data_IF_259407276677
#
_entry.id   IF_259407276677
#
_cell.length_a   1.000
_cell.length_b   1.000
_cell.length_c   1.000
_cell.angle_alpha   90.00
_cell.angle_beta   90.00
_cell.angle_gamma   90.00
#
_symmetry.space_group_name_H-M   'P 1'
#
loop_
_entity.id
_entity.type
_entity.pdbx_description
1 polymer ?
#
# COMPACT_ATOMS: atom_id res chain seq x y z
N UNK A 1 32.56 -8.17 -9.66
CA UNK A 1 32.75 -9.20 -9.32
C UNK A 1 31.80 -9.43 -8.94
N UNK A 2 31.10 -10.86 -8.86
CA UNK A 2 29.55 -11.06 -8.35
C UNK A 2 29.82 -10.70 -7.19
N UNK A 3 28.56 -9.67 -6.08
CA UNK A 3 27.62 -10.22 -4.66
C UNK A 3 27.60 -11.42 -4.24
N UNK A 4 27.89 -12.26 -3.74
CA UNK A 4 27.41 -13.57 -3.03
C UNK A 4 26.04 -13.38 -2.19
N UNK A 5 24.94 -14.54 -2.42
CA UNK A 5 23.62 -14.40 -1.45
C UNK A 5 24.08 -15.81 -0.86
N UNK A 6 23.89 -15.57 0.11
CA UNK A 6 23.89 -17.35 1.23
C UNK A 6 22.10 -16.89 1.90
N UNK A 7 21.47 -18.06 1.57
CA UNK A 7 20.11 -18.30 2.32
C UNK A 7 20.54 -19.74 3.27
N UNK A 8 20.05 -19.13 3.85
CA UNK A 8 19.62 -20.12 5.67
C UNK A 8 18.22 -20.19 5.74
N UNK A 9 17.21 -21.07 6.69
CA UNK A 9 15.81 -21.31 6.94
C UNK A 9 16.14 -19.78 7.66
N UNK A 10 16.85 -19.29 8.76
CA UNK A 10 16.94 -18.46 9.87
C UNK A 10 17.22 -16.84 9.36
N UNK A 11 17.69 -17.02 8.16
CA UNK A 11 18.51 -15.66 7.52
C UNK A 11 19.03 -15.43 6.14
N UNK A 12 19.14 -14.47 5.79
CA UNK A 12 19.56 -13.77 4.26
C UNK A 12 21.07 -13.36 4.46
N UNK A 13 22.28 -13.54 4.07
CA UNK A 13 23.50 -12.86 3.89
C UNK A 13 23.90 -12.30 2.51
N UNK A 14 24.16 -11.41 2.56
CA UNK A 14 24.36 -10.52 1.37
C UNK A 14 25.94 -10.06 1.86
N UNK A 15 27.08 -10.92 1.06
CA UNK A 15 28.37 -10.96 1.15
C UNK A 15 29.21 -10.41 0.04
N UNK A 16 29.70 -9.71 0.39
CA UNK A 16 31.15 -9.04 -0.72
C UNK A 16 32.43 -8.97 -0.15
N UNK A 17 33.16 -9.96 -0.13
CA UNK A 17 34.61 -10.39 0.34
C UNK A 17 35.41 -9.30 0.20
N UNK A 18 35.33 -7.89 -0.64
CA UNK A 18 35.85 -6.64 -0.74
C UNK A 18 35.58 -5.67 0.18
N UNK A 19 34.60 -6.03 0.55
CA UNK A 19 33.56 -5.29 1.57
C UNK A 19 32.94 -4.30 1.17
N UNK A 20 31.43 -4.16 1.43
CA UNK A 20 30.83 -2.82 1.43
C UNK A 20 30.95 -1.64 2.28
N UNK A 21 30.71 -0.52 1.51
CA UNK A 21 30.52 0.71 2.12
C UNK A 21 29.17 0.90 2.76
N UNK A 22 28.75 0.90 3.27
CA UNK A 22 27.35 0.81 3.97
C UNK A 22 26.56 2.04 4.74
N UNK A 23 25.37 2.52 4.38
CA UNK A 23 24.15 3.71 5.03
C UNK A 23 23.52 2.85 5.11
N UNK A 24 22.85 2.75 6.28
CA UNK A 24 21.62 1.99 6.89
C UNK A 24 21.03 2.42 7.94
N UNK A 25 19.83 2.13 8.53
CA UNK A 25 18.90 1.88 9.53
C UNK A 25 18.96 0.86 10.46
N UNK A 26 19.40 0.09 10.23
CA UNK A 26 19.40 -1.42 10.68
C UNK A 26 19.67 -1.74 12.25
N UNK A 27 19.07 -2.55 12.70
CA UNK A 27 18.87 -2.44 13.71
C UNK A 27 20.38 -2.93 14.62
N UNK A 28 21.43 -3.71 13.94
CA UNK A 28 22.72 -3.39 13.88
C UNK A 28 23.82 -3.23 12.90
N UNK A 29 24.11 -1.63 13.56
CA UNK A 29 24.34 -0.89 12.60
C UNK A 29 24.98 0.50 13.50
N UNK A 30 26.38 0.82 13.51
CA UNK A 30 26.67 2.31 13.61
C UNK A 30 26.15 3.59 12.45
N UNK A 31 25.30 3.08 11.77
CA UNK A 31 24.87 4.01 10.44
C UNK A 31 25.99 4.17 9.86
N UNK A 32 26.87 4.21 9.29
CA UNK A 32 27.95 4.03 8.25
C UNK A 32 28.99 3.12 8.90
N UNK A 33 29.01 2.25 7.91
CA UNK A 33 29.79 0.87 8.40
C UNK A 33 31.13 0.21 6.99
N UNK A 34 31.55 -0.51 7.21
CA UNK A 34 32.95 -1.12 6.42
C UNK A 34 32.23 -2.93 6.77
N UNK A 35 31.78 -3.20 5.94
CA UNK A 35 31.23 -4.43 6.28
C UNK A 35 31.25 -5.30 5.26
N UNK A 36 31.76 -6.85 5.34
CA UNK A 36 31.77 -8.04 4.73
C UNK A 36 30.12 -8.62 4.03
N UNK A 37 29.62 -8.50 5.45
CA UNK A 37 28.22 -9.25 4.99
C UNK A 37 26.95 -8.24 5.58
N UNK A 38 25.93 -8.56 4.61
CA UNK A 38 24.84 -7.71 5.17
C UNK A 38 23.59 -8.98 5.48
N UNK A 39 23.15 -8.87 6.62
CA UNK A 39 22.56 -10.02 7.21
C UNK A 39 21.02 -9.57 7.42
N UNK A 40 20.08 -9.92 6.74
CA UNK A 40 18.55 -9.99 7.25
C UNK A 40 18.00 -11.62 8.16
N UNK A 41 17.70 -11.17 8.92
CA UNK A 41 18.14 -12.46 10.16
C UNK A 41 16.54 -12.62 10.48
N UNK A 42 15.76 -14.19 10.77
CA UNK A 42 14.83 -14.21 11.53
C UNK A 42 14.78 -13.95 12.93
N UNK A 43 15.09 -13.17 13.76
CA UNK A 43 15.04 -12.68 15.39
C UNK A 43 13.81 -11.84 15.47
N UNK A 44 13.35 -11.35 17.13
CA UNK A 44 13.15 -10.18 17.60
C UNK A 44 14.08 -9.09 17.20
N UNK A 45 13.03 -8.15 17.14
CA UNK A 45 13.77 -6.75 16.54
C UNK A 45 14.12 -6.26 17.71
N UNK A 46 15.40 -6.42 18.04
CA UNK A 46 16.39 -6.08 19.35
C UNK A 46 17.79 -6.29 19.26
N UNK A 47 18.44 -5.13 19.17
CA UNK A 47 19.94 -5.68 19.08
C UNK A 47 20.34 -6.54 19.56
N UNK A 48 20.25 -7.51 20.63
CA UNK A 48 20.90 -8.57 21.35
C UNK A 48 20.46 -9.64 20.91
N UNK A 49 19.02 -10.13 20.59
CA UNK A 49 18.80 -10.69 19.58
C UNK A 49 19.15 -11.14 17.92
N UNK A 50 19.29 -9.98 17.46
CA UNK A 50 19.65 -9.46 16.04
C UNK A 50 20.94 -10.02 15.82
N UNK A 51 21.88 -9.51 16.82
CA UNK A 51 23.57 -9.48 16.97
C UNK A 51 23.69 -11.16 17.09
N UNK A 52 23.44 -12.05 18.00
CA UNK A 52 23.46 -12.90 18.06
C UNK A 52 23.03 -14.33 17.38
N UNK A 53 21.89 -13.63 16.52
CA UNK A 53 21.62 -14.20 15.03
C UNK A 53 22.72 -14.03 14.15
N UNK A 54 22.53 -13.27 13.91
CA UNK A 54 23.80 -12.25 12.37
C UNK A 54 25.31 -12.83 13.25
N UNK A 55 26.05 -13.32 14.35
CA UNK A 55 26.95 -13.98 14.73
C UNK A 55 26.85 -15.11 14.12
N UNK A 56 26.00 -16.96 14.46
CA UNK A 56 25.75 -17.20 14.57
C UNK A 56 25.70 -17.73 12.73
N UNK A 57 25.06 -16.80 12.20
CA UNK A 57 25.04 -17.07 10.81
C UNK A 57 26.30 -16.42 10.09
N UNK A 58 26.93 -15.60 10.44
CA UNK A 58 28.67 -15.55 9.89
C UNK A 58 29.47 -16.32 10.50
N UNK A 59 29.40 -17.60 11.24
CA UNK A 59 29.82 -18.19 12.46
C UNK A 59 31.20 -16.87 12.90
N UNK A 60 30.95 -15.77 13.21
CA UNK A 60 31.61 -14.93 14.17
C UNK A 60 32.64 -14.41 13.33
N UNK A 61 32.84 -14.78 12.24
CA UNK A 61 33.98 -13.83 11.29
C UNK A 61 33.37 -13.18 10.41
N UNK A 62 34.03 -12.27 10.18
CA UNK A 62 33.81 -11.43 9.28
C UNK A 62 32.94 -9.64 9.70
N UNK A 63 33.11 -8.25 9.39
CA UNK A 63 32.30 -7.32 10.02
C UNK A 63 31.34 -7.26 9.50
N UNK A 64 29.87 -7.04 9.95
CA UNK A 64 28.38 -6.94 9.46
C UNK A 64 27.97 -6.32 9.81
N UNK A 65 26.57 -5.97 9.43
CA UNK A 65 25.45 -5.39 10.20
C UNK A 65 24.35 -6.10 9.34
N UNK A 66 23.51 -6.52 10.57
CA UNK A 66 22.33 -6.86 10.57
C UNK A 66 20.11 -6.46 10.97
N UNK A 67 19.84 -6.89 10.12
CA UNK A 67 17.89 -6.16 10.28
C UNK A 67 17.70 -7.74 11.14
N UNK A 68 17.00 -7.22 11.68
CA UNK A 68 15.54 -8.12 12.39
C UNK A 68 14.25 -8.03 11.09
N UNK A 69 13.68 -9.46 10.84
CA UNK A 69 12.75 -9.72 10.17
C UNK A 69 12.25 -10.51 10.50
N UNK A 70 10.52 -10.29 10.64
CA UNK A 70 9.57 -11.44 10.75
C UNK A 70 9.88 -12.67 9.38
N UNK A 71 9.52 -11.81 7.79
CA UNK A 71 9.75 -12.73 6.91
C UNK A 71 11.33 -12.41 6.21
N UNK A 72 11.55 -13.85 5.73
CA UNK A 72 12.53 -13.84 4.46
C UNK A 72 12.53 -14.27 3.48
N UNK A 73 11.33 -13.41 2.66
CA UNK A 73 10.78 -13.70 1.67
C UNK A 73 11.14 -12.30 0.51
N UNK A 74 12.19 -12.57 0.02
CA UNK A 74 12.72 -11.36 -0.86
C UNK A 74 12.64 -11.68 -2.14
N UNK A 75 13.24 -10.46 -3.70
CA UNK A 75 13.45 -10.90 -4.31
C UNK A 75 14.89 -9.63 -5.14
N UNK A 76 15.35 -10.03 -6.23
CA UNK A 76 15.99 -9.12 -6.50
C UNK A 76 15.54 -8.52 -7.64
N UNK A 77 16.23 -7.45 -8.31
CA UNK A 77 15.82 -6.37 -9.56
C UNK A 77 17.55 -5.73 -10.37
N UNK A 78 17.86 -6.23 -10.99
CA UNK A 78 19.25 -5.34 -11.45
C UNK A 78 19.00 -4.33 -12.48
N UNK A 79 19.73 -3.76 -12.65
CA UNK A 79 19.59 -2.18 -13.76
C UNK A 79 20.82 -2.12 -13.73
N UNK A 80 21.85 -2.49 -15.10
CA UNK A 80 23.53 -2.29 -14.70
C UNK A 80 24.04 -2.08 -13.58
N UNK A 81 24.69 -1.30 -13.18
CA UNK A 81 24.98 -0.97 -11.55
C UNK A 81 24.25 -0.88 -10.66
N UNK A 82 22.82 -1.19 -10.43
CA UNK A 82 22.13 -0.86 -9.67
C UNK A 82 21.07 -2.32 -9.26
N UNK A 83 21.92 -2.74 -8.77
CA UNK A 83 20.75 -3.54 -7.69
C UNK A 83 20.04 -3.52 -6.34
N UNK A 84 18.38 -3.86 -6.58
CA UNK A 84 17.37 -3.80 -5.57
C UNK A 84 17.04 -5.38 -4.64
N UNK A 85 17.30 -5.59 -3.78
CA UNK A 85 17.12 -6.77 -2.90
C UNK A 85 15.71 -6.35 -2.24
N UNK A 86 14.24 -6.55 -2.62
CA UNK A 86 13.39 -6.54 -1.82
C UNK A 86 12.78 -7.46 -1.10
N UNK A 87 12.78 -6.95 0.29
CA UNK A 87 11.91 -7.85 1.65
C UNK A 87 10.59 -7.86 1.55
N UNK A 88 10.14 -8.68 1.73
CA UNK A 88 8.41 -8.36 2.11
C UNK A 88 8.19 -8.97 3.30
N UNK A 89 7.87 -8.43 4.24
CA UNK A 89 6.81 -8.84 4.94
C UNK A 89 5.26 -8.41 5.13
N UNK A 90 4.41 -9.59 5.44
CA UNK A 90 2.78 -9.26 5.46
C UNK A 90 2.08 -9.98 6.17
N UNK A 91 1.22 -9.73 6.58
CA UNK A 91 0.03 -10.52 6.90
C UNK A 91 -1.55 -9.91 6.58
N UNK A 92 -1.58 -8.97 5.70
CA UNK A 92 -3.26 -9.14 4.76
C UNK A 92 -3.03 -9.98 3.98
N UNK A 93 -4.25 -10.65 3.78
CA UNK A 93 -4.51 -11.40 2.86
C UNK A 93 -5.62 -11.02 2.00
N UNK A 94 -5.51 -10.99 0.69
CA UNK A 94 -7.10 -10.76 0.06
C UNK A 94 -7.81 -11.91 -0.09
N UNK A 95 -9.02 -12.08 0.70
CA UNK A 95 -9.74 -13.05 0.62
C UNK A 95 -11.26 -12.73 -0.49
N UNK A 96 -12.22 -14.23 -1.23
CA UNK A 96 -13.39 -14.19 -1.90
C UNK A 96 -14.21 -13.59 -1.01
N UNK A 97 -14.90 -12.74 -1.42
CA UNK A 97 -16.45 -12.23 -0.47
C UNK A 97 -17.21 -12.99 -1.48
N UNK A 98 -16.79 -12.61 -3.01
CA UNK A 98 -17.76 -13.52 -3.50
C UNK A 98 -17.04 -14.34 -5.11
N UNK A 99 -17.87 -14.57 -6.00
CA UNK A 99 -17.12 -14.73 -7.11
C UNK A 99 -16.31 -13.91 -7.96
N UNK A 100 -16.97 -12.80 -7.44
CA UNK A 100 -16.33 -11.41 -8.07
C UNK A 100 -15.90 -10.40 -7.54
N UNK A 101 -15.84 -10.60 -5.97
CA UNK A 101 -15.49 -9.45 -5.04
C UNK A 101 -14.84 -9.99 -4.00
N UNK A 102 -13.52 -9.28 -4.14
CA UNK A 102 -12.77 -9.73 -2.85
C UNK A 102 -12.70 -8.79 -1.88
N UNK A 103 -12.01 -9.09 -0.80
CA UNK A 103 -11.63 -8.18 0.14
C UNK A 103 -10.43 -8.31 0.74
N UNK A 104 -9.56 -7.61 1.61
CA UNK A 104 -8.56 -7.45 2.36
C UNK A 104 -8.67 -7.73 3.52
N UNK A 105 -8.15 -8.52 4.24
CA UNK A 105 -8.42 -9.12 6.06
C UNK A 105 -6.94 -9.25 5.80
N UNK A 106 -7.25 -9.49 7.65
CA UNK A 106 -5.75 -9.69 8.25
C UNK A 106 -6.08 -10.51 9.64
N UNK A 107 -5.94 -12.00 9.87
CA UNK A 107 -6.07 -12.64 10.73
C UNK A 107 -6.27 -11.89 12.47
N UNK A 108 -5.21 -10.98 12.18
CA UNK A 108 -4.55 -10.09 13.74
C UNK A 108 -5.27 -8.99 13.68
N UNK A 109 -6.44 -8.62 13.05
CA UNK A 109 -6.99 -7.42 12.66
C UNK A 109 -6.09 -6.20 11.98
N UNK A 110 -6.98 -5.33 11.85
CA UNK A 110 -6.26 -4.15 10.87
C UNK A 110 -5.14 -2.99 12.12
N UNK A 111 -5.71 -3.32 13.53
CA UNK A 111 -4.88 -2.11 14.33
C UNK A 111 -3.28 -3.42 14.38
N UNK A 112 -3.43 -4.38 14.42
CA UNK A 112 -1.78 -5.26 14.17
C UNK A 112 -1.60 -5.37 12.74
N UNK A 113 -1.92 -5.08 12.08
CA UNK A 113 -1.67 -5.36 10.64
C UNK A 113 -0.54 -5.08 10.17
N UNK A 114 0.38 -5.23 9.51
CA UNK A 114 1.44 -5.17 8.54
C UNK A 114 1.65 -5.47 7.49
N UNK A 115 2.03 -4.26 6.69
CA UNK A 115 2.70 -4.88 5.06
C UNK A 115 4.01 -3.95 4.94
N UNK A 116 5.28 -4.62 5.25
CA UNK A 116 6.34 -3.89 5.24
C UNK A 116 7.21 -4.31 3.66
N UNK A 117 7.62 -3.23 3.46
CA UNK A 117 8.11 -3.42 2.15
C UNK A 117 9.89 -2.54 2.33
N UNK A 118 10.54 -3.88 2.49
CA UNK A 118 12.23 -3.03 3.07
C UNK A 118 13.08 -3.51 1.76
N UNK A 119 13.94 -2.27 1.50
CA UNK A 119 15.09 -2.44 0.61
C UNK A 119 16.41 -2.75 0.75
N UNK A 120 17.15 -3.48 0.45
CA UNK A 120 18.71 -3.14 0.09
C UNK A 120 19.14 -2.68 -0.98
N UNK A 121 19.71 -1.18 -1.19
CA UNK A 121 19.82 -0.57 -2.87
C UNK A 121 21.61 -1.11 -2.86
N UNK A 122 22.03 -1.55 -3.73
CA UNK A 122 23.39 -2.16 -3.77
C UNK A 122 23.67 -0.72 -5.48
N UNK A 123 24.67 -0.59 -5.16
CA UNK A 123 25.60 0.29 -6.49
C UNK A 123 26.83 -0.15 -6.92
N UNK A 124 27.28 -0.65 -7.71
CA UNK A 124 28.65 -1.43 -8.47
C UNK A 124 29.58 0.18 -8.33
N UNK A 125 29.71 1.04 -7.86
CA UNK A 125 30.68 2.24 -7.60
C UNK A 125 31.26 1.89 -6.08
N UNK A 126 32.35 2.68 -6.70
CA UNK A 126 33.29 2.96 -5.70
C UNK A 126 32.55 4.50 -4.44
N UNK A 127 31.49 4.70 -4.14
CA UNK A 127 30.89 6.25 -3.46
C UNK A 127 31.19 6.39 -2.39
N UNK A 128 31.26 7.88 -2.06
CA UNK A 128 31.23 8.59 -0.81
C UNK A 128 30.30 8.00 0.42
N UNK A 129 30.65 8.58 2.02
CA UNK A 129 29.79 8.31 2.70
C UNK A 129 28.92 9.31 2.23
N UNK A 130 28.98 10.50 1.99
CA UNK A 130 28.01 11.79 1.62
C UNK A 130 27.21 11.50 0.47
N UNK A 131 27.49 9.99 -0.64
CA UNK A 131 26.56 10.02 -1.55
C UNK A 131 25.24 9.14 -1.21
N UNK A 132 26.35 7.91 -0.38
CA UNK A 132 25.10 7.03 -0.14
C UNK A 132 24.21 7.80 1.02
N UNK A 133 24.53 8.90 1.60
CA UNK A 133 23.54 9.90 2.43
C UNK A 133 22.33 10.00 2.18
N UNK A 134 23.09 10.80 0.66
CA UNK A 134 22.29 11.62 -0.40
C UNK A 134 21.38 10.69 -1.09
N UNK A 135 21.51 9.12 -1.45
CA UNK A 135 21.12 7.99 -1.80
C UNK A 135 19.89 7.63 -1.04
N UNK A 136 20.16 7.16 0.15
CA UNK A 136 19.46 7.03 1.53
C UNK A 136 17.96 7.87 1.60
N UNK A 137 18.42 9.09 1.32
CA UNK A 137 17.58 10.33 1.24
C UNK A 137 16.63 9.87 0.50
N UNK A 138 17.03 9.94 -0.95
CA UNK A 138 16.41 10.06 -1.79
C UNK A 138 15.55 8.68 -2.55
N UNK A 139 15.93 7.89 -2.16
CA UNK A 139 15.22 6.26 -1.60
C UNK A 139 14.02 6.19 -1.03
N UNK A 140 14.71 7.13 0.44
CA UNK A 140 12.93 7.27 1.32
C UNK A 140 11.89 7.90 0.69
N UNK A 141 12.44 9.53 0.35
CA UNK A 141 11.63 9.84 -0.21
C UNK A 141 10.66 9.68 -1.64
N UNK A 142 11.57 8.55 -2.40
CA UNK A 142 10.90 8.14 -3.66
C UNK A 142 10.01 7.09 -2.98
N UNK A 143 10.05 6.68 -2.20
CA UNK A 143 9.34 5.05 -1.43
C UNK A 143 8.30 5.89 -1.15
N UNK A 144 8.30 7.18 -0.37
CA UNK A 144 7.31 7.77 0.05
C UNK A 144 6.50 8.09 -0.59
N UNK A 145 6.54 8.76 -1.98
CA UNK A 145 6.04 9.50 -3.08
C UNK A 145 5.44 8.47 -3.57
N UNK A 146 6.20 7.07 -4.21
CA UNK A 146 5.56 6.01 -4.93
C UNK A 146 4.41 5.37 -4.07
N UNK A 147 4.40 5.12 -3.13
CA UNK A 147 3.24 4.53 -2.33
C UNK A 147 2.31 5.47 -1.98
N UNK A 148 2.40 6.70 -1.83
CA UNK A 148 1.19 7.72 -1.42
C UNK A 148 0.45 7.84 -2.96
N UNK A 149 0.98 7.99 -4.35
CA UNK A 149 0.68 7.88 -5.16
C UNK A 149 -0.18 6.98 -5.91
N UNK A 150 -0.08 5.81 -5.01
CA UNK A 150 -1.08 4.50 -4.89
C UNK A 150 -2.72 4.54 -4.83
N UNK A 151 -2.53 5.43 -3.49
CA UNK A 151 -3.74 6.00 -3.58
C UNK A 151 -4.77 4.53 -3.31
N UNK A 152 -4.44 3.78 -2.14
CA UNK A 152 -4.80 2.87 -1.57
C UNK A 152 -5.91 3.26 -0.05
N UNK A 153 -6.59 1.78 -0.47
CA UNK A 153 -7.77 2.52 0.71
C UNK A 153 -6.83 3.41 2.71
N UNK A 154 -7.50 3.78 2.69
CA UNK A 154 -6.75 4.45 4.27
C UNK A 154 -6.41 3.45 5.34
N UNK A 155 -6.94 2.62 5.58
CA UNK A 155 -6.95 1.40 6.08
C UNK A 155 -5.54 0.45 5.81
N UNK A 156 -4.94 0.09 4.71
CA UNK A 156 -4.15 0.15 4.36
C UNK A 156 -3.00 0.77 4.11
N UNK A 157 -3.18 2.02 3.84
CA UNK A 157 -2.14 3.16 4.05
C UNK A 157 -1.49 3.14 5.69
N UNK A 158 -2.27 2.92 6.69
CA UNK A 158 -2.08 2.93 7.93
C UNK A 158 -1.15 1.64 8.52
N UNK A 159 -1.23 0.87 8.07
CA UNK A 159 -0.39 -0.41 8.48
C UNK A 159 1.23 -0.59 7.23
N UNK A 160 1.09 0.11 6.41
CA UNK A 160 2.58 0.12 5.66
C UNK A 160 3.56 0.14 5.68
N UNK A 161 4.40 -0.23 5.72
CA UNK A 161 6.18 0.39 5.89
C UNK A 161 5.71 1.07 7.62
N UNK A 162 5.56 0.41 8.46
CA UNK A 162 5.55 0.46 10.14
C UNK A 162 6.88 0.19 10.99
N UNK A 163 7.65 -0.81 9.91
CA UNK A 163 8.55 -1.50 10.58
C UNK A 163 9.61 -1.88 8.92
N UNK A 164 9.36 -0.98 8.12
CA UNK A 164 10.30 -1.15 7.31
C UNK A 164 11.75 -1.23 7.23
N UNK A 165 12.65 -1.43 6.66
CA UNK A 165 14.44 -0.86 6.82
C UNK A 165 14.72 -0.58 5.02
N UNK A 166 16.12 0.07 5.59
CA UNK A 166 16.67 0.44 4.42
C UNK A 166 18.45 0.37 4.54
N UNK A 167 18.79 -0.17 3.24
CA UNK A 167 20.12 0.06 3.66
C UNK A 167 20.81 0.78 1.99
N UNK A 168 21.70 1.23 1.90
CA UNK A 168 22.20 1.68 0.70
C UNK A 168 24.11 1.08 0.24
N UNK A 169 24.24 0.06 -0.11
CA UNK A 169 25.44 -0.35 -0.10
C UNK A 169 26.46 0.28 -1.62
N UNK A 170 27.30 0.37 -1.53
CA UNK A 170 28.69 0.49 -2.30
C UNK A 170 29.63 -0.38 -2.28
N UNK A 171 30.50 -0.36 -3.24
CA UNK A 171 32.39 -0.91 -3.03
C UNK A 171 32.85 0.17 -2.31
N UNK A 172 34.06 -0.53 -1.31
CA UNK A 172 34.92 0.17 -0.88
C UNK A 172 36.42 0.44 -2.21
N UNK A 173 36.83 2.31 -1.82
CA UNK A 173 38.08 2.45 -2.27
C UNK A 173 39.05 1.26 -2.39
N UNK A 174 40.18 0.60 -3.66
CA UNK A 174 40.85 -0.52 -3.21
C UNK A 174 41.99 0.87 -2.63
N UNK A 175 42.09 -0.03 -1.36
CA UNK A 175 43.45 0.05 -0.41
C UNK A 175 44.43 -0.88 -0.34
N UNK A 176 46.09 -0.39 -0.26
CA UNK A 176 47.53 -1.22 0.16
C UNK A 176 47.63 -0.86 1.63
N UNK A 177 46.80 -0.09 2.35
CA UNK A 177 47.09 -0.34 3.84
C UNK A 177 45.76 -0.81 4.58
N UNK A 178 45.91 -1.79 5.82
CA UNK A 178 45.52 -2.36 6.66
C UNK A 178 44.04 -1.32 7.38
N UNK A 179 44.10 -0.08 7.46
CA UNK A 179 42.83 0.76 7.64
C UNK A 179 42.43 1.48 6.27
N UNK A 180 41.41 1.95 6.03
CA UNK A 180 40.59 2.45 5.10
C UNK A 180 40.16 3.57 5.49
N UNK A 181 41.34 4.71 5.52
CA UNK A 181 40.80 6.71 5.80
C UNK A 181 39.82 6.54 4.77
N UNK A 182 38.12 6.12 4.69
CA UNK A 182 37.11 7.23 3.90
C UNK A 182 37.14 8.50 3.89
N UNK A 183 37.56 9.37 4.43
CA UNK A 183 37.54 10.36 4.38
C UNK A 183 38.19 10.97 3.50
N UNK A 184 39.58 10.43 2.73
CA UNK A 184 40.81 11.13 2.27
C UNK A 184 40.84 10.33 1.07
N UNK A 185 39.90 8.71 0.89
CA UNK A 185 40.09 7.93 -0.16
C UNK A 185 39.44 8.85 -1.40
N UNK A 186 39.23 7.76 -2.83
CA UNK A 186 39.26 8.34 -4.26
C UNK A 186 37.77 7.48 -4.03
N UNK A 187 37.05 8.65 -4.96
CA UNK A 187 35.65 8.22 -5.11
C UNK A 187 35.22 8.06 -6.57
N UNK A 188 34.26 7.33 -6.89
CA UNK A 188 34.05 7.72 -8.55
C UNK A 188 33.10 8.61 -8.91
N UNK A 189 33.30 9.44 -9.93
CA UNK A 189 32.49 10.64 -10.33
C UNK A 189 31.25 9.75 -10.34
N UNK A 190 30.31 10.93 -9.92
CA UNK A 190 28.85 10.43 -10.43
C UNK A 190 27.42 11.57 -10.27
N UNK A 191 26.95 11.26 -11.64
CA UNK A 191 25.89 12.54 -11.85
C UNK A 191 24.72 11.85 -10.93
N UNK A 192 24.69 12.77 -9.72
CA UNK A 192 23.13 12.20 -8.96
C UNK A 192 21.82 12.66 -9.23
N UNK A 193 22.08 13.11 -10.03
CA UNK A 193 20.64 13.10 -10.63
C UNK A 193 20.29 12.28 -11.52
N UNK A 194 21.24 11.83 -12.80
CA UNK A 194 20.96 10.91 -13.50
C UNK A 194 20.80 9.44 -12.39
N UNK A 195 21.48 9.22 -11.62
CA UNK A 195 21.54 7.84 -10.56
C UNK A 195 19.97 7.90 -9.60
N UNK A 196 19.79 9.28 -9.46
CA UNK A 196 18.63 9.47 -8.50
C UNK A 196 17.40 9.15 -9.52
N UNK A 197 17.14 9.60 -10.64
CA UNK A 197 16.50 8.96 -11.97
C UNK A 197 15.97 7.35 -12.33
N UNK A 198 17.73 6.68 -12.58
CA UNK A 198 17.50 5.22 -12.27
C UNK A 198 16.64 4.83 -11.02
N UNK A 199 17.40 5.44 -9.92
CA UNK A 199 17.03 4.41 -8.27
C UNK A 199 15.12 4.59 -8.47
N UNK A 200 14.93 6.13 -8.83
CA UNK A 200 13.14 6.15 -8.97
C UNK A 200 12.92 5.02 -9.49
N UNK A 201 13.12 4.87 -11.02
CA UNK A 201 12.17 3.98 -11.49
C UNK A 201 12.36 2.09 -11.02
N UNK A 202 13.93 1.87 -10.48
CA UNK A 202 14.32 0.84 -9.97
C UNK A 202 13.25 0.89 -8.66
N UNK A 203 12.92 1.83 -7.65
CA UNK A 203 12.20 1.42 -6.30
C UNK A 203 10.79 1.31 -6.99
N UNK A 204 10.26 2.29 -8.09
CA UNK A 204 8.80 1.93 -8.17
C UNK A 204 8.54 1.13 -8.49
N UNK A 205 9.16 -0.32 -9.65
CA UNK A 205 9.14 -1.22 -10.46
C UNK A 205 9.19 -2.19 -9.19
N UNK A 206 10.25 -1.76 -8.26
CA UNK A 206 10.55 -2.94 -7.09
C UNK A 206 8.95 -2.75 -6.57
N UNK A 207 8.38 -1.59 -6.07
CA UNK A 207 7.16 -1.63 -5.49
C UNK A 207 6.00 -2.20 -6.13
N UNK A 208 5.85 -2.07 -7.18
CA UNK A 208 4.93 -2.59 -7.66
C UNK A 208 4.71 -4.62 -7.92
N UNK A 209 6.27 -5.01 -8.00
CA UNK A 209 6.49 -6.32 -7.97
C UNK A 209 6.15 -7.26 -7.06
N UNK A 210 6.50 -6.06 -5.69
CA UNK A 210 6.25 -6.45 -4.14
C UNK A 210 4.97 -6.43 -4.22
N UNK A 211 3.96 -5.56 -4.69
CA UNK A 211 2.29 -6.09 -4.37
C UNK A 211 1.82 -7.08 -5.55
N UNK A 212 2.49 -7.29 -6.38
CA UNK A 212 2.20 -8.18 -7.53
C UNK A 212 2.56 -9.93 -6.60
N UNK A 213 3.81 -10.11 -6.13
CA UNK A 213 4.14 -11.30 -5.42
C UNK A 213 3.47 -11.83 -4.22
N UNK A 214 2.76 -10.13 -3.72
CA UNK A 214 2.00 -10.72 -2.31
C UNK A 214 0.66 -11.17 -2.57
N UNK A 215 0.30 -11.02 -3.99
CA UNK A 215 -0.90 -11.18 -4.09
C UNK A 215 -2.06 -10.05 -3.80
N UNK A 216 -1.50 -9.02 -3.27
CA UNK A 216 -2.10 -7.74 -2.87
C UNK A 216 -2.91 -6.77 -4.07
N UNK A 217 -4.40 -7.21 -3.74
CA UNK A 217 -4.86 -6.00 -4.74
C UNK A 217 -6.07 -5.56 -4.16
N UNK A 218 -6.96 -4.58 -3.97
CA UNK A 218 -7.52 -3.77 -3.79
C UNK A 218 -9.05 -3.38 -4.29
N UNK A 219 -10.24 -3.57 -3.83
CA UNK A 219 -11.24 -3.37 -4.61
C UNK A 219 -12.28 -2.91 -4.20
N UNK A 220 -13.24 -2.40 -4.56
CA UNK A 220 -14.60 -1.76 -4.00
C UNK A 220 -14.69 -2.05 -2.55
N UNK A 221 -14.64 -3.28 -1.91
CA UNK A 221 -15.08 -3.27 -0.90
C UNK A 221 -14.23 -2.58 0.40
N UNK A 222 -12.45 -3.02 -0.21
CA UNK A 222 -11.51 -2.42 0.77
C UNK A 222 -12.02 -0.74 0.73
N UNK A 223 -12.33 -0.06 -0.25
CA UNK A 223 -12.69 1.36 -0.45
C UNK A 223 -14.00 1.76 0.26
N UNK A 224 -15.13 0.77 0.12
CA UNK A 224 -16.10 0.95 1.39
C UNK A 224 -15.61 0.89 2.80
N UNK A 225 -14.99 -0.11 2.86
CA UNK A 225 -14.44 -0.05 4.45
C UNK A 225 -13.43 1.08 4.92
N UNK A 226 -12.56 1.59 4.07
CA UNK A 226 -12.63 2.72 4.27
C UNK A 226 -13.19 4.30 4.61
N UNK A 227 -14.26 3.64 3.93
CA UNK A 227 -14.96 5.11 4.12
C UNK A 227 -16.14 4.30 5.17
N UNK A 228 -16.08 3.46 5.71
CA UNK A 228 -16.52 2.69 7.37
C UNK A 228 -17.93 2.48 6.62
N UNK A 229 -17.97 2.29 5.35
CA UNK A 229 -19.74 1.17 4.94
C UNK A 229 -19.41 0.11 5.17
N UNK A 230 -20.25 -0.30 5.66
CA UNK A 230 -20.35 -2.54 5.67
C UNK A 230 -21.97 -2.32 4.75
N UNK A 231 -21.78 -3.69 4.15
CA UNK A 231 -22.42 -3.84 3.37
C UNK A 231 -24.16 -4.50 4.34
N UNK A 232 -23.70 -4.59 5.27
CA UNK A 232 -25.26 -4.67 6.35
C UNK A 232 -25.78 -3.63 6.45
N UNK A 233 -25.01 -2.30 6.77
CA UNK A 233 -25.67 -0.70 6.62
C UNK A 233 -26.29 -0.53 5.38
N UNK A 234 -25.79 -0.73 4.63
CA UNK A 234 -26.93 -0.71 3.05
C UNK A 234 -27.83 -1.80 2.84
N UNK A 235 -27.73 -2.72 3.48
CA UNK A 235 -29.18 -3.52 3.48
C UNK A 235 -30.54 -2.97 4.17
N UNK A 236 -30.00 -2.37 5.53
CA UNK A 236 -30.28 -1.84 6.69
C UNK A 236 -31.07 -0.51 6.01
N UNK A 237 -30.56 0.27 5.70
CA UNK A 237 -30.25 1.71 4.33
C UNK A 237 -31.63 1.30 3.40
N UNK A 238 -31.56 0.05 2.27
CA UNK A 238 -32.30 0.18 2.09
C UNK A 238 -33.86 -0.56 2.15
N UNK A 239 -33.96 -1.22 3.23
CA UNK A 239 -34.89 -1.69 3.79
C UNK A 239 -35.78 -0.76 4.62
N UNK A 240 -35.21 0.24 5.16
CA UNK A 240 -35.94 1.32 5.68
C UNK A 240 -36.79 1.80 5.32
N UNK A 241 -37.16 2.42 3.68
CA UNK A 241 -38.37 2.98 3.05
C UNK A 241 -39.25 1.46 2.49
N UNK A 242 -38.50 0.80 2.22
CA UNK A 242 -39.67 -0.86 2.04
C UNK A 242 -41.39 -0.78 2.98
N UNK A 243 -42.30 -0.82 3.01
CA UNK A 243 -43.57 -0.64 4.21
C UNK A 243 -43.03 -1.90 4.41
N UNK A 244 -43.54 -2.46 6.00
CA UNK A 244 -42.95 -2.59 7.03
C UNK A 244 -43.62 -4.26 6.85
N UNK A 245 -44.43 -4.57 6.33
CA UNK A 245 -45.20 -6.13 5.62
C UNK A 245 -44.72 -6.54 4.80
N UNK A 246 -43.70 -6.26 4.35
CA UNK A 246 -43.08 -6.54 2.89
C UNK A 246 -41.15 -6.86 3.74
N UNK A 247 -41.16 -6.33 4.12
CA UNK A 247 -40.12 -6.43 5.24
C UNK A 247 -39.90 -7.76 5.84
N UNK A 248 -38.73 -8.81 5.19
CA UNK A 248 -38.53 -10.44 5.91
C UNK A 248 -37.44 -10.24 5.11
N UNK A 249 -36.92 -12.29 6.02
CA UNK A 249 -35.11 -12.45 5.46
C UNK A 249 -35.22 -12.80 4.16
N UNK A 250 -36.15 -13.41 3.55
CA UNK A 250 -35.68 -13.35 1.77
C UNK A 250 -36.11 -12.13 1.52
N UNK A 251 -36.43 -10.75 1.58
CA UNK A 251 -35.81 -9.39 0.92
C UNK A 251 -34.43 -9.21 1.43
N UNK A 252 -34.15 -9.28 2.60
CA UNK A 252 -32.83 -8.95 3.17
C UNK A 252 -31.98 -9.92 2.28
N UNK A 253 -32.21 -10.80 1.64
CA UNK A 253 -31.19 -11.50 1.05
C UNK A 253 -30.64 -11.56 -0.49
N UNK A 254 -32.22 -11.28 -1.10
CA UNK A 254 -32.48 -10.51 -2.21
C UNK A 254 -31.51 -9.40 -2.13
N UNK A 255 -31.53 -8.09 -1.44
CA UNK A 255 -31.24 -7.03 -1.21
C UNK A 255 -29.45 -7.25 -1.21
N UNK A 256 -29.03 -8.51 -0.24
CA UNK A 256 -27.60 -8.56 -0.27
C UNK A 256 -26.91 -8.78 -1.48
N UNK A 257 -27.55 -9.83 -2.10
CA UNK A 257 -27.43 -10.30 -3.16
C UNK A 257 -27.42 -9.44 -4.32
N UNK A 258 -28.29 -8.58 -4.44
CA UNK A 258 -28.30 -7.58 -5.41
C UNK A 258 -27.18 -6.21 -5.03
N UNK A 259 -27.27 -6.29 -4.12
CA UNK A 259 -25.91 -4.83 -3.92
C UNK A 259 -24.79 -5.44 -3.97
N UNK A 260 -24.90 -6.95 -4.19
CA UNK A 260 -23.22 -7.36 -4.05
C UNK A 260 -23.07 -7.61 -5.84
N UNK A 261 -24.15 -7.86 -6.25
CA UNK A 261 -24.04 -7.92 -7.89
C UNK A 261 -23.80 -6.45 -8.81
N UNK A 262 -24.66 -6.03 -8.49
CA UNK A 262 -24.37 -4.24 -8.69
C UNK A 262 -22.72 -4.00 -8.71
N UNK A 263 -22.14 -4.23 -6.88
CA UNK A 263 -20.64 -4.07 -6.69
C UNK A 263 -19.64 -4.30 -7.54
N UNK A 264 -20.26 -5.60 -8.09
CA UNK A 264 -19.83 -6.47 -9.50
C UNK A 264 -19.55 -5.83 -10.95
N UNK A 265 -20.27 -4.95 -10.81
CA UNK A 265 -20.78 -4.05 -11.95
C UNK A 265 -19.38 -3.08 -12.37
N UNK A 266 -18.90 -3.37 -13.32
CA UNK A 266 -17.41 -2.09 -13.59
C UNK A 266 -18.36 -0.97 -13.24
N UNK A 267 -19.41 -0.14 -14.19
CA UNK A 267 -19.69 0.99 -14.50
C UNK A 267 -19.98 1.46 -13.32
N UNK A 268 -21.07 0.96 -12.56
CA UNK A 268 -21.09 1.29 -10.79
C UNK A 268 -20.27 1.32 -9.69
N UNK A 269 -19.03 0.93 -10.28
CA UNK A 269 -17.70 0.21 -9.55
C UNK A 269 -17.21 2.05 -10.24
N UNK A 270 -17.34 2.17 -11.05
CA UNK A 270 -16.17 3.69 -11.65
C UNK A 270 -17.22 4.69 -11.38
N UNK A 271 -18.57 4.64 -11.52
CA UNK A 271 -19.45 6.20 -10.55
C UNK A 271 -19.06 6.08 -9.14
N UNK A 272 -18.63 5.24 -8.28
CA UNK A 272 -18.52 5.08 -7.17
C UNK A 272 -17.37 5.55 -6.73
N UNK A 273 -16.40 4.93 -7.33
CA UNK A 273 -14.77 5.65 -7.34
C UNK A 273 -15.29 6.80 -7.83
N UNK A 274 -15.36 7.35 -8.83
CA UNK A 274 -15.39 8.72 -9.05
C UNK A 274 -15.73 9.88 -8.01
N UNK A 275 -16.79 9.49 -7.63
CA UNK A 275 -17.72 10.56 -6.20
C UNK A 275 -16.66 9.91 -5.07
N UNK A 276 -16.20 8.97 -4.75
CA UNK A 276 -15.33 9.13 -3.40
C UNK A 276 -13.51 9.99 -4.33
N UNK A 277 -13.64 9.46 -5.21
CA UNK A 277 -12.25 10.65 -5.66
C UNK A 277 -12.79 12.08 -5.07
N UNK A 278 -13.91 12.61 -5.95
CA UNK A 278 -14.40 13.81 -6.19
C UNK A 278 -14.12 13.99 -4.85
N UNK A 279 -14.80 13.67 -4.00
CA UNK A 279 -15.32 14.06 -2.44
C UNK A 279 -13.99 14.09 -1.63
N UNK A 280 -12.70 13.36 -1.63
CA UNK A 280 -11.71 13.38 -1.05
C UNK A 280 -11.03 14.89 -1.11
N UNK A 281 -11.37 15.24 -2.53
CA UNK A 281 -10.59 16.45 -3.38
C UNK A 281 -11.05 17.72 -2.92
N UNK A 282 -12.43 17.35 -2.46
CA UNK A 282 -13.42 18.79 -1.71
C UNK A 282 -13.15 18.71 -0.71
N UNK A 283 -13.29 17.61 0.06
CA UNK A 283 -12.52 17.68 1.73
C UNK A 283 -11.64 17.80 1.84
N UNK A 284 -10.49 18.26 1.04
CA UNK A 284 -9.44 18.29 1.37
C UNK A 284 -9.18 20.14 0.57
N UNK A 285 -10.05 20.63 0.21
CA UNK A 285 -9.98 21.75 -0.01
C UNK A 285 -8.53 22.02 -1.24
N UNK A 286 -8.74 21.13 -2.33
CA UNK A 286 -7.63 20.35 -2.99
C UNK A 286 -7.87 21.55 -4.58
N UNK A 287 -9.43 21.95 -4.28
CA UNK A 287 -10.09 22.96 -5.92
C UNK A 287 -10.68 23.97 -5.37
N UNK A 288 -9.25 25.16 -6.14
CA UNK A 288 -8.91 26.12 -5.38
C UNK A 288 -10.71 26.79 -6.13
N UNK A 289 -11.20 26.78 -7.11
CA UNK A 289 -12.70 27.00 -7.87
C UNK A 289 -13.43 26.79 -6.70
N UNK A 290 -13.67 25.94 -6.32
CA UNK A 290 -14.86 25.23 -5.61
C UNK A 290 -14.51 25.56 -3.82
N UNK A 291 -15.62 26.15 -3.37
CA UNK A 291 -16.03 26.44 -1.75
C UNK A 291 -16.82 25.90 -1.35
N UNK A 292 -16.49 24.92 -0.14
CA UNK A 292 -17.95 23.98 -0.28
C UNK A 292 -18.41 24.77 1.48
N UNK A 293 -17.79 25.77 1.72
CA UNK A 293 -18.53 26.88 2.86
C UNK A 293 -19.63 27.20 1.93
N UNK A 294 -19.90 27.82 0.41
CA UNK A 294 -20.07 28.89 -0.06
C UNK A 294 -21.17 28.29 -1.03
N UNK A 295 -20.73 27.27 -1.64
CA UNK A 295 -21.40 26.35 -2.41
C UNK A 295 -22.08 24.97 -1.94
N UNK A 296 -23.18 25.41 -1.43
CA UNK A 296 -23.98 25.04 -0.22
C UNK A 296 -25.26 23.43 -1.08
N UNK A 297 -24.78 23.40 -1.92
CA UNK A 297 -26.23 22.77 -3.45
C UNK A 297 -25.51 22.40 -4.81
N UNK A 298 -24.20 21.20 -4.49
CA UNK A 298 -23.59 20.70 -5.68
C UNK A 298 -25.07 19.93 -6.52
N UNK A 299 -25.01 19.93 -7.55
CA UNK A 299 -25.94 19.05 -8.40
C UNK A 299 -25.22 17.80 -8.98
N UNK A 300 -23.68 18.13 -9.06
CA UNK A 300 -22.65 16.81 -9.42
C UNK A 300 -23.12 15.42 -8.73
N UNK A 301 -22.94 15.29 -7.69
CA UNK A 301 -23.31 13.98 -6.44
C UNK A 301 -24.69 13.96 -7.24
N UNK A 302 -25.69 14.46 -7.48
CA UNK A 302 -27.14 14.24 -8.10
C UNK A 302 -27.21 13.26 -8.86
N UNK A 303 -26.15 14.01 -9.90
CA UNK A 303 -26.34 13.52 -11.04
C UNK A 303 -25.40 11.97 -11.34
N UNK A 304 -24.43 11.73 -10.37
CA UNK A 304 -23.83 10.70 -10.20
C UNK A 304 -24.50 9.50 -9.45
N UNK A 305 -25.00 10.39 -8.52
CA UNK A 305 -26.38 9.16 -7.78
C UNK A 305 -27.16 8.46 -8.61
N UNK A 306 -28.06 9.67 -9.46
CA UNK A 306 -29.07 9.07 -10.64
C UNK A 306 -28.16 8.02 -11.66
N UNK A 307 -27.10 8.52 -11.81
CA UNK A 307 -26.49 7.40 -13.40
C UNK A 307 -26.47 6.02 -12.43
N UNK A 308 -25.94 5.86 -11.25
CA UNK A 308 -25.89 4.73 -10.39
C UNK A 308 -27.27 3.44 -10.65
N UNK A 309 -27.89 4.74 -10.24
CA UNK A 309 -29.63 4.05 -10.00
C UNK A 309 -30.02 3.52 -11.41
N UNK A 310 -29.53 4.72 -12.53
CA UNK A 310 -30.43 4.11 -13.97
C UNK A 310 -29.42 3.15 -14.11
N UNK A 311 -27.62 3.01 -14.44
CA UNK A 311 -27.09 1.66 -14.29
C UNK A 311 -27.32 0.25 -14.10
N UNK A 312 -28.03 0.34 -12.70
CA UNK A 312 -28.66 -0.76 -12.19
C UNK A 312 -30.48 -1.42 -12.57
N UNK A 313 -31.13 -0.47 -12.30
CA UNK A 313 -32.44 -0.75 -12.93
C UNK A 313 -32.81 0.33 -13.92
N UNK A 314 -31.78 1.12 -14.82
CA UNK A 314 -32.82 2.08 -15.74
C UNK A 314 -33.86 3.19 -15.22
N UNK A 315 -34.56 3.98 -15.67
CA UNK A 315 -35.13 5.25 -15.67
C UNK A 315 -36.49 4.89 -14.69
N UNK A 316 -36.33 3.25 -14.36
CA UNK A 316 -37.43 2.92 -13.56
C UNK A 316 -36.77 3.05 -12.02
N UNK A 317 -35.63 3.58 -11.99
CA UNK A 317 -35.02 3.29 -10.65
C UNK A 317 -34.90 5.12 -9.93
N UNK A 318 -35.37 6.20 -11.46
CA UNK A 318 -35.32 7.66 -11.02
C UNK A 318 -36.39 8.21 -9.63
N UNK A 319 -37.38 7.19 -9.91
CA UNK A 319 -38.28 8.02 -8.27
C UNK A 319 -38.15 7.38 -7.22
N UNK A 320 -37.61 6.58 -7.15
CA UNK A 320 -36.95 5.37 -5.77
C UNK A 320 -35.56 6.31 -5.63
N UNK A 321 -34.69 6.79 -6.72
CA UNK A 321 -33.30 7.19 -6.39
C UNK A 321 -33.86 8.49 -5.21
N UNK A 322 -34.81 9.83 -5.75
CA UNK A 322 -35.31 10.89 -5.46
C UNK A 322 -36.04 10.42 -4.26
N UNK A 323 -36.37 9.48 -3.33
CA UNK A 323 -36.81 9.49 -2.43
C UNK A 323 -35.67 8.99 -1.38
N UNK A 324 -34.68 8.01 -1.67
CA UNK A 324 -33.76 7.60 -1.32
C UNK A 324 -32.82 8.85 -0.69
N UNK A 325 -32.47 9.73 -1.76
CA UNK A 325 -31.76 10.91 -1.92
C UNK A 325 -32.38 11.60 -0.68
N UNK A 326 -33.54 12.42 -0.70
CA UNK A 326 -34.53 13.07 0.15
C UNK A 326 -34.42 12.56 1.87
N UNK A 327 -34.71 11.07 1.78
CA UNK A 327 -34.82 10.76 3.02
C UNK A 327 -33.80 10.44 3.55
N UNK A 328 -32.74 10.03 3.02
CA UNK A 328 -31.43 9.58 3.70
C UNK A 328 -31.30 8.64 4.63
N UNK A 329 -31.82 7.29 4.70
CA UNK A 329 -31.73 6.43 5.58
C UNK A 329 -30.35 5.85 5.82
N UNK A 330 -30.44 5.48 7.34
CA UNK A 330 -29.18 4.72 7.68
C UNK A 330 -28.03 5.19 7.47
N UNK A 331 -26.93 4.61 6.94
CA UNK A 331 -25.59 5.10 6.74
C UNK A 331 -25.72 6.28 5.58
N UNK A 332 -26.87 6.62 4.87
CA UNK A 332 -26.77 7.49 4.09
C UNK A 332 -26.24 8.87 4.64
N UNK A 333 -27.24 9.26 5.80
CA UNK A 333 -26.98 9.96 6.44
C UNK A 333 -25.92 10.83 7.14
N UNK A 334 -25.11 9.92 6.95
CA UNK A 334 -24.03 10.26 7.95
C UNK A 334 -22.48 10.50 6.96
N UNK A 335 -23.36 10.07 5.53
CA UNK A 335 -21.97 10.11 4.87
C UNK A 335 -21.67 11.65 3.55
N UNK A 336 -20.56 11.87 3.28
CA UNK A 336 -20.16 13.23 2.99
C UNK A 336 -20.91 12.96 1.84
N UNK A 337 -21.68 14.54 1.15
CA UNK A 337 -22.41 14.81 -0.55
C UNK A 337 -22.41 14.11 -1.44
N UNK A 338 -21.20 13.67 -1.95
CA UNK A 338 -20.80 12.99 -3.16
C UNK A 338 -20.98 11.61 -2.86
N UNK A 339 -21.11 10.85 -1.68
CA UNK A 339 -20.98 9.76 -1.19
C UNK A 339 -22.80 9.08 -0.93
N UNK A 340 -23.38 10.04 -0.03
CA UNK A 340 -24.64 9.85 0.56
C UNK A 340 -26.00 9.94 -0.63
N UNK A 341 -25.14 10.62 -2.11
CA UNK A 341 -26.35 10.14 -3.18
C UNK A 341 -26.09 9.33 -4.05
N UNK A 342 -24.37 8.92 -4.07
CA UNK A 342 -24.32 7.89 -5.00
C UNK A 342 -24.31 6.66 -4.39
N UNK A 343 -24.75 6.25 -2.75
CA UNK A 343 -25.20 5.24 -2.15
C UNK A 343 -26.31 5.36 -2.02
N UNK A 344 -27.36 6.42 -2.29
CA UNK A 344 -28.79 6.76 -2.10
C UNK A 344 -29.12 5.91 -3.81
N UNK A 345 -28.31 6.36 -4.72
CA UNK A 345 -28.51 5.40 -6.07
C UNK A 345 -28.46 4.19 -6.35
N UNK A 346 -27.07 4.01 -5.36
CA UNK A 346 -27.30 2.35 -5.51
C UNK A 346 -27.91 1.25 -4.89
N UNK A 347 -28.41 2.47 -3.43
CA UNK A 347 -29.71 1.44 -3.11
C UNK A 347 -30.95 1.26 -3.91
N UNK A 348 -31.32 2.93 -4.48
CA UNK A 348 -32.43 3.06 -5.04
C UNK A 348 -32.58 1.76 -6.21
N UNK A 349 -31.54 2.03 -7.08
CA UNK A 349 -31.22 1.11 -8.30
C UNK A 349 -31.20 -0.36 -7.48
N UNK A 350 -31.11 -0.77 -6.64
CA UNK A 350 -30.76 -2.66 -6.22
C UNK A 350 -32.59 -2.83 -5.62
N UNK A 351 -33.26 -1.59 -4.48
CA UNK A 351 -34.23 -1.52 -4.56
C UNK A 351 -35.14 -1.82 -6.00
N UNK A 352 -35.28 -1.43 -6.63
CA UNK A 352 -36.14 -1.09 -7.85
C UNK A 352 -36.38 -2.22 -9.19
N UNK A 353 -34.90 -2.75 -8.96
CA UNK A 353 -34.33 -4.40 -9.30
C UNK A 353 -35.09 -5.30 -9.36
N UNK A 354 -35.04 -5.73 -7.31
CA UNK A 354 -35.70 -6.37 -6.94
C UNK A 354 -37.44 -6.53 -7.22
N UNK A 355 -38.10 -5.08 -6.75
CA UNK A 355 -39.44 -5.26 -7.29
C UNK A 355 -39.96 -5.08 -8.57
N UNK A 356 -38.73 -4.99 -9.80
CA UNK A 356 -38.70 -5.32 -11.20
C UNK A 356 -39.26 -6.89 -11.58
N UNK A 357 -38.32 -7.33 -10.66
CA UNK A 357 -38.58 -9.15 -11.24
C UNK A 357 -39.49 -10.26 -10.44
#
# INVERSE_FOLDING_TARGET
MKIGVIEKDYGICINNPKHFLAFSDFTVSDGIDIVENVNVVKAKDDFKSTAKKAEVFNQSQGSYIAQASESLDYFENTYGDLTIFTFMANDVAVEEFTKHLKVANSPKGFLDARINLSHIVYIDKVLSPKDLLKIFKAVTNIKAKALASMALPIHIQNILNTNDFLAVLSNIPESDSESLDINNAQYDEIDFEEIKVQIEEAIEISLEDAFKRLDLTFGILDYLVAEGILIGDLIEAGLELVDDDEVNDDLKQKMEAQILKSLADIDVITLIVAAMRTEQDLAGDHIREINMGDDSNHYADDVLGLAVSNQIAGTKATFNFRRYCEAKPGIIYGLPPFLEDVFAGLIAGCVSKIFEE
#
